data_IF_427341296651
#
_entry.id   IF_427341296651
#
_cell.length_a   1.000
_cell.length_b   1.000
_cell.length_c   1.000
_cell.angle_alpha   90.00
_cell.angle_beta   90.00
_cell.angle_gamma   90.00
#
_symmetry.space_group_name_H-M   'P 1'
#
loop_
_entity.id
_entity.type
_entity.pdbx_description
1 polymer ?
#
# COMPACT_ATOMS: atom_id res chain seq x y z
N UNK A 1 -30.44 17.66 66.66
CA UNK A 1 -29.66 17.26 65.64
C UNK A 1 -29.70 16.26 65.18
N UNK A 2 -29.67 16.70 63.53
CA UNK A 2 -29.93 15.49 62.59
C UNK A 2 -28.56 14.92 61.64
N UNK A 3 -27.92 13.86 61.89
CA UNK A 3 -26.89 14.16 60.89
C UNK A 3 -27.55 13.76 59.40
N UNK A 4 -26.68 15.01 58.58
CA UNK A 4 -26.98 15.04 57.18
C UNK A 4 -26.24 13.70 56.83
N UNK A 5 -27.01 12.95 55.89
CA UNK A 5 -26.00 11.70 55.11
C UNK A 5 -25.79 12.57 54.12
N UNK A 6 -23.95 12.43 54.07
CA UNK A 6 -23.51 13.19 52.63
C UNK A 6 -23.67 11.75 51.61
N UNK A 7 -24.27 12.28 51.06
CA UNK A 7 -24.41 11.41 49.89
C UNK A 7 -22.66 11.52 48.70
N UNK A 8 -21.92 10.46 49.13
CA UNK A 8 -20.89 10.62 48.22
C UNK A 8 -21.36 9.99 46.73
N UNK A 9 -21.81 11.10 45.97
CA UNK A 9 -21.81 10.62 44.37
C UNK A 9 -20.51 10.28 43.73
N UNK A 10 -20.50 9.08 43.74
CA UNK A 10 -19.26 8.40 42.72
C UNK A 10 -19.66 8.30 41.66
N UNK A 11 -19.23 9.85 40.90
CA UNK A 11 -19.22 10.12 39.83
C UNK A 11 -18.21 9.11 39.06
N UNK A 12 -18.98 7.76 38.59
CA UNK A 12 -17.79 6.68 37.58
C UNK A 12 -17.78 7.43 36.29
N UNK A 13 -16.72 7.79 36.48
CA UNK A 13 -15.80 8.44 34.82
C UNK A 13 -15.98 6.92 34.07
N UNK A 14 -16.75 6.82 33.70
CA UNK A 14 -16.72 6.04 32.56
C UNK A 14 -15.57 6.28 31.28
N UNK A 15 -14.26 6.38 31.44
CA UNK A 15 -13.56 6.57 30.61
C UNK A 15 -13.59 5.69 29.35
N UNK A 16 -14.53 6.06 28.61
CA UNK A 16 -14.60 5.78 27.11
C UNK A 16 -13.55 5.39 26.40
N UNK A 17 -12.51 4.44 26.90
CA UNK A 17 -11.53 4.17 25.81
C UNK A 17 -11.97 3.87 24.23
N UNK A 18 -11.69 5.74 23.91
CA UNK A 18 -11.86 5.85 22.46
C UNK A 18 -10.86 4.81 21.89
N UNK A 19 -11.33 3.96 21.19
CA UNK A 19 -10.38 2.84 20.47
C UNK A 19 -10.04 4.42 19.31
N UNK A 20 -9.04 4.54 19.23
CA UNK A 20 -8.62 5.59 17.98
C UNK A 20 -8.30 4.48 16.77
N UNK A 21 -9.24 4.37 16.11
CA UNK A 21 -9.21 4.00 14.67
C UNK A 21 -8.47 5.09 14.03
N UNK A 22 -7.56 4.36 13.97
CA UNK A 22 -6.07 5.06 12.97
C UNK A 22 -7.37 5.05 11.91
N UNK A 23 -7.70 6.48 11.06
CA UNK A 23 -8.27 6.67 10.13
C UNK A 23 -7.53 5.53 9.13
N UNK A 24 -8.14 5.07 8.33
CA UNK A 24 -7.58 4.20 7.13
C UNK A 24 -7.05 4.65 6.71
N UNK A 25 -5.78 4.24 6.17
CA UNK A 25 -4.53 4.82 5.36
C UNK A 25 -5.20 5.71 3.95
N UNK A 26 -4.11 6.61 4.12
CA UNK A 26 -5.13 7.81 2.78
C UNK A 26 -4.79 7.13 1.53
N UNK A 27 -5.74 6.32 1.17
CA UNK A 27 -5.99 5.46 -0.06
C UNK A 27 -5.99 7.16 -1.32
N UNK A 28 -4.59 6.97 -1.89
CA UNK A 28 -4.49 7.94 -2.61
C UNK A 28 -5.37 7.34 -4.38
N UNK A 29 -5.53 7.89 -4.49
CA UNK A 29 -6.39 7.78 -5.94
C UNK A 29 -5.30 8.89 -7.04
N UNK A 30 -4.80 7.72 -8.17
CA UNK A 30 -4.07 8.03 -9.02
C UNK A 30 -4.75 7.49 -10.34
N UNK A 31 -3.64 8.46 -11.67
CA UNK A 31 -4.31 7.91 -12.86
C UNK A 31 -3.23 7.15 -13.21
N UNK A 32 -3.99 5.98 -13.42
CA UNK A 32 -2.91 4.70 -14.29
C UNK A 32 -3.22 4.43 -15.71
N UNK A 33 -2.00 4.18 -16.43
CA UNK A 33 -2.02 3.38 -17.72
C UNK A 33 -1.82 1.66 -17.77
N UNK A 34 -2.40 0.78 -17.87
CA UNK A 34 -1.82 -0.89 -18.12
C UNK A 34 -1.65 -0.98 -19.41
N UNK A 35 -0.72 -1.54 -19.30
CA UNK A 35 -0.56 -2.46 -20.97
C UNK A 35 0.03 -3.99 -20.74
N UNK A 36 -0.67 -4.94 -20.99
CA UNK A 36 -0.35 -6.14 -21.18
C UNK A 36 0.45 -6.57 -22.45
N UNK A 37 2.48 -6.70 -22.22
CA UNK A 37 3.04 -7.19 -23.12
C UNK A 37 3.45 -8.62 -23.18
N UNK A 38 2.52 -9.62 -23.33
CA UNK A 38 2.41 -10.78 -23.25
C UNK A 38 1.77 -11.23 -24.65
N UNK A 39 1.11 -10.22 -24.97
CA UNK A 39 0.05 -9.99 -26.94
C UNK A 39 0.58 -8.87 -27.38
N UNK A 40 1.34 -8.75 -28.46
CA UNK A 40 1.81 -7.91 -29.50
C UNK A 40 0.43 -7.25 -29.86
N UNK A 41 0.34 -5.89 -29.63
CA UNK A 41 -0.31 -4.84 -30.43
C UNK A 41 -1.56 -4.93 -29.13
N UNK A 42 -1.68 -5.31 -27.75
CA UNK A 42 -2.03 -5.02 -26.84
C UNK A 42 -2.33 -3.35 -26.77
N UNK A 43 -3.59 -2.98 -26.27
CA UNK A 43 -3.52 -1.32 -26.23
C UNK A 43 -3.45 -0.95 -24.98
N UNK A 44 -2.72 0.42 -24.41
CA UNK A 44 -2.47 1.01 -23.52
C UNK A 44 -4.09 1.70 -22.78
N UNK A 45 -4.14 0.90 -21.77
CA UNK A 45 -5.40 0.82 -20.68
C UNK A 45 -5.14 1.89 -19.61
N UNK A 46 -5.95 3.34 -19.69
CA UNK A 46 -6.38 4.33 -19.04
C UNK A 46 -7.41 3.55 -17.93
N UNK A 47 -7.09 3.95 -16.65
CA UNK A 47 -7.83 3.75 -15.31
C UNK A 47 -7.56 4.62 -14.36
N UNK A 48 -8.27 4.71 -13.42
CA UNK A 48 -8.15 5.18 -12.28
C UNK A 48 -7.41 4.25 -11.25
N UNK A 49 -6.74 4.31 -10.45
CA UNK A 49 -6.15 3.34 -9.54
C UNK A 49 -5.57 3.32 -8.18
N UNK A 50 -5.82 2.79 -7.15
CA UNK A 50 -5.59 2.77 -5.68
C UNK A 50 -4.89 1.83 -5.25
N UNK A 51 -3.50 2.28 -4.41
CA UNK A 51 -2.80 1.95 -3.92
C UNK A 51 -2.85 1.82 -2.56
N UNK A 52 -2.93 0.21 -2.34
CA UNK A 52 -3.28 -0.36 -0.96
C UNK A 52 -2.12 -1.31 -0.57
N UNK A 53 -1.75 -1.02 0.78
CA UNK A 53 -0.97 -1.71 1.21
C UNK A 53 -1.32 -2.95 1.29
N UNK A 54 -0.91 -3.85 1.14
CA UNK A 54 -1.15 -4.96 1.32
C UNK A 54 -1.07 -5.31 3.08
N UNK A 55 -1.90 -5.32 3.79
CA UNK A 55 -1.22 -5.85 5.39
C UNK A 55 -1.40 -7.21 5.10
N UNK A 56 -0.47 -8.16 5.19
CA UNK A 56 -0.99 -9.58 4.85
C UNK A 56 -1.88 -9.74 6.40
N UNK A 57 -2.43 -10.89 6.69
CA UNK A 57 -3.29 -11.54 7.75
C UNK A 57 -2.01 -11.52 8.79
N UNK A 58 -2.61 -11.04 10.13
CA UNK A 58 -1.28 -10.80 11.23
C UNK A 58 -0.37 -11.93 11.03
N UNK A 59 -1.41 -13.60 10.58
CA UNK A 59 0.53 -14.50 11.23
C UNK A 59 1.17 -14.55 9.96
N UNK A 60 1.28 -14.07 8.60
CA UNK A 60 2.16 -13.93 7.38
C UNK A 60 3.25 -12.83 7.86
N UNK A 61 2.66 -12.05 8.91
CA UNK A 61 3.71 -11.02 9.67
C UNK A 61 4.42 -11.37 10.58
N UNK A 62 4.29 -12.89 11.15
CA UNK A 62 5.62 -12.81 12.14
C UNK A 62 6.85 -12.61 11.20
N UNK A 63 7.61 -11.92 11.28
CA UNK A 63 8.84 -12.48 10.98
C UNK A 63 9.52 -14.07 10.67
N UNK A 64 9.56 -14.45 9.91
CA UNK A 64 10.04 -15.87 10.19
C UNK A 64 11.31 -15.75 10.74
N UNK A 65 11.77 -15.90 11.78
CA UNK A 65 13.01 -15.13 12.43
C UNK A 65 14.39 -16.14 12.64
N UNK A 66 13.70 -17.36 11.53
CA UNK A 66 14.87 -17.91 10.96
C UNK A 66 15.55 -17.17 9.89
N UNK A 67 15.10 -16.45 9.38
CA UNK A 67 15.07 -16.40 7.57
C UNK A 67 15.89 -14.93 7.36
N UNK A 68 15.66 -13.92 8.45
CA UNK A 68 15.93 -12.47 8.45
C UNK A 68 14.92 -11.95 7.14
N UNK A 69 14.23 -12.51 6.55
CA UNK A 69 13.46 -11.90 5.30
C UNK A 69 12.13 -11.56 5.45
N UNK A 70 11.84 -9.74 5.20
CA UNK A 70 10.81 -9.47 5.25
C UNK A 70 10.17 -9.17 4.05
N UNK A 71 8.43 -9.82 3.96
CA UNK A 71 7.97 -9.78 2.70
C UNK A 71 6.88 -8.50 2.58
N UNK A 72 6.55 -7.81 1.68
CA UNK A 72 5.66 -6.61 2.02
C UNK A 72 5.24 -6.35 0.54
N UNK A 73 3.91 -6.57 0.51
CA UNK A 73 2.78 -6.71 -0.37
C UNK A 73 1.93 -5.45 -0.90
N UNK A 74 2.09 -4.62 -2.14
CA UNK A 74 0.94 -3.82 -2.27
C UNK A 74 0.21 -3.91 -3.49
N UNK A 75 -0.95 -3.86 -3.27
CA UNK A 75 -2.17 -3.99 -4.38
C UNK A 75 -2.11 -2.34 -5.35
N UNK A 76 -2.26 -2.87 -6.29
CA UNK A 76 -2.73 -1.56 -7.16
C UNK A 76 -4.00 -2.02 -8.22
N UNK A 77 -5.32 -1.63 -7.28
CA UNK A 77 -6.58 -2.02 -7.69
C UNK A 77 -6.93 -1.16 -8.75
N UNK A 78 -7.15 -1.29 -10.26
CA UNK A 78 -7.63 -0.75 -10.92
C UNK A 78 -9.02 -0.65 -11.20
N UNK A 79 -9.92 0.75 -11.29
CA UNK A 79 -11.12 0.80 -11.76
C UNK A 79 -11.73 0.02 -12.66
N UNK A 80 -11.13 -0.77 -13.78
CA UNK A 80 -11.50 -1.62 -14.40
C UNK A 80 -11.25 -3.28 -13.89
N UNK A 81 -11.05 -3.69 -12.69
CA UNK A 81 -11.30 -4.30 -12.20
C UNK A 81 -10.32 -5.03 -12.03
N UNK A 82 -9.30 -4.84 -12.99
CA UNK A 82 -7.52 -5.44 -12.56
C UNK A 82 -6.97 -5.14 -11.92
N UNK A 83 -6.54 -6.23 -11.11
CA UNK A 83 -4.96 -5.68 -9.79
C UNK A 83 -3.92 -6.21 -10.30
N UNK A 84 -2.67 -5.50 -9.96
CA UNK A 84 -1.20 -5.74 -10.10
C UNK A 84 -0.83 -5.82 -9.10
N UNK A 85 -0.34 -6.65 -8.26
CA UNK A 85 0.55 -6.77 -6.99
C UNK A 85 1.85 -6.74 -7.10
N UNK A 86 2.73 -6.03 -6.55
CA UNK A 86 3.99 -5.87 -6.11
C UNK A 86 4.31 -6.53 -4.73
N UNK A 87 5.36 -7.23 -5.07
CA UNK A 87 6.48 -7.78 -3.54
C UNK A 87 7.23 -7.13 -3.36
N UNK A 88 7.83 -7.05 -2.66
CA UNK A 88 9.31 -6.69 -1.96
C UNK A 88 9.65 -7.61 -0.97
N UNK A 89 10.86 -8.25 -1.35
CA UNK A 89 11.69 -8.67 -0.40
C UNK A 89 12.82 -8.21 0.16
N UNK A 90 12.92 -7.94 1.11
CA UNK A 90 14.05 -7.55 2.35
C UNK A 90 14.78 -8.51 3.34
N UNK A 91 16.01 -8.04 3.16
CA UNK A 91 17.18 -8.65 3.77
C UNK A 91 17.35 -7.93 4.82
N UNK A 92 17.95 -8.57 6.36
CA UNK A 92 18.52 -7.73 7.07
C UNK A 92 20.07 -8.11 6.44
N UNK A 93 21.03 -6.42 6.51
CA UNK A 93 21.97 -6.14 6.40
C UNK A 93 23.21 -6.41 8.05
N UNK A 94 24.10 -7.20 7.58
CA UNK A 94 25.47 -6.63 8.72
C UNK A 94 25.16 -5.93 9.90
N UNK A 95 24.59 -4.84 9.03
CA UNK A 95 24.78 -3.35 10.15
C UNK A 95 23.23 -3.30 10.69
N UNK A 96 22.13 -4.00 10.46
CA UNK A 96 20.94 -4.41 10.79
C UNK A 96 19.86 -3.24 10.26
N UNK A 97 20.44 -3.12 9.29
CA UNK A 97 19.34 -2.54 7.97
C UNK A 97 18.40 -3.12 7.27
N UNK A 98 18.10 -2.59 6.04
CA UNK A 98 17.17 -3.03 5.64
C UNK A 98 17.74 -3.26 4.00
N UNK A 99 17.59 -4.09 3.40
CA UNK A 99 18.51 -4.32 1.71
C UNK A 99 17.18 -4.53 0.88
N UNK A 100 16.95 -4.11 -0.35
CA UNK A 100 15.85 -4.81 -1.06
C UNK A 100 16.44 -6.23 -1.53
N UNK A 101 16.22 -7.53 -1.38
CA UNK A 101 16.93 -8.06 -2.39
C UNK A 101 16.29 -8.53 -3.47
N UNK A 102 14.75 -8.41 -3.61
CA UNK A 102 14.06 -8.84 -4.65
C UNK A 102 12.75 -8.01 -4.70
N UNK A 103 12.61 -7.59 -6.04
CA UNK A 103 11.12 -7.08 -6.39
C UNK A 103 10.45 -8.03 -7.37
N UNK A 104 8.88 -7.67 -7.13
CA UNK A 104 8.31 -8.52 -8.54
C UNK A 104 7.15 -8.15 -8.64
N UNK A 105 6.49 -7.83 -9.72
CA UNK A 105 5.56 -7.21 -10.54
C UNK A 105 4.44 -8.43 -10.81
N UNK A 106 3.74 -8.65 -10.38
CA UNK A 106 2.67 -10.04 -10.84
C UNK A 106 3.42 -11.16 -10.67
N UNK A 107 4.88 -11.04 -9.97
CA UNK A 107 5.46 -12.56 -9.95
C UNK A 107 6.54 -11.95 -11.16
N UNK A 108 6.81 -11.69 -11.90
CA UNK A 108 7.98 -11.44 -12.43
C UNK A 108 8.86 -9.69 -12.35
N UNK A 109 10.05 -9.97 -12.16
CA UNK A 109 11.11 -8.97 -12.00
C UNK A 109 10.80 -7.47 -12.72
N UNK A 110 10.71 -6.73 -12.25
CA UNK A 110 10.72 -5.13 -13.18
C UNK A 110 11.79 -4.35 -12.73
N UNK A 111 11.56 -3.24 -13.17
CA UNK A 111 12.49 -2.36 -13.80
C UNK A 111 11.33 -0.91 -13.35
N UNK A 112 12.15 -0.19 -12.69
CA UNK A 112 10.77 1.56 -12.26
C UNK A 112 11.92 2.41 -13.07
N UNK A 113 11.22 3.33 -14.18
CA UNK A 113 11.66 4.59 -14.40
C UNK A 113 10.63 5.69 -14.23
N UNK A 114 11.19 6.74 -14.37
CA UNK A 114 10.44 7.94 -14.40
C UNK A 114 10.04 8.76 -15.63
N UNK A 115 8.98 8.86 -16.74
CA UNK A 115 8.98 9.21 -17.36
C UNK A 115 8.16 10.66 -17.56
N UNK A 116 8.62 11.49 -18.45
CA UNK A 116 7.78 12.55 -18.94
C UNK A 116 6.64 12.68 -20.25
N UNK A 117 5.75 12.15 -19.82
CA UNK A 117 4.28 12.53 -20.51
C UNK A 117 3.48 13.20 -20.51
N UNK A 118 3.79 13.83 -21.98
CA UNK A 118 2.92 15.46 -22.44
C UNK A 118 2.80 16.59 -21.05
N UNK A 119 4.50 16.81 -20.56
CA UNK A 119 4.86 17.12 -19.86
C UNK A 119 4.71 17.09 -18.21
N UNK A 120 4.04 15.96 -18.51
CA UNK A 120 3.75 15.31 -16.82
C UNK A 120 4.59 14.08 -16.48
N UNK A 121 5.06 13.95 -15.00
CA UNK A 121 5.59 13.01 -14.95
C UNK A 121 4.91 11.96 -14.97
N UNK A 122 5.62 10.54 -15.18
CA UNK A 122 4.76 9.36 -14.64
C UNK A 122 6.20 8.30 -14.02
N UNK A 123 5.39 7.54 -12.98
CA UNK A 123 6.58 6.50 -12.48
C UNK A 123 6.03 5.70 -13.25
N UNK A 124 6.73 4.52 -14.06
CA UNK A 124 6.09 3.50 -15.06
C UNK A 124 7.09 2.17 -14.33
N UNK A 125 6.62 1.14 -13.98
CA UNK A 125 7.07 -0.12 -13.33
C UNK A 125 6.80 -1.55 -14.78
N UNK A 126 7.67 -1.53 -15.49
CA UNK A 126 7.47 -2.39 -16.84
C UNK A 126 8.59 -3.59 -16.08
N UNK A 127 7.96 -5.07 -15.89
CA UNK A 127 8.56 -6.80 -16.21
C UNK A 127 8.22 -6.76 -17.89
N UNK A 128 8.76 -8.06 -18.48
CA UNK A 128 8.44 -8.53 -19.36
C UNK A 128 6.72 -9.15 -20.06
N UNK A 129 6.14 -9.25 -18.73
CA UNK A 129 4.60 -9.47 -19.19
C UNK A 129 3.83 -8.16 -18.94
N UNK A 130 4.31 -7.08 -18.25
CA UNK A 130 3.39 -5.65 -18.04
C UNK A 130 4.16 -4.76 -17.57
N UNK A 131 3.68 -3.08 -18.20
CA UNK A 131 3.53 -2.20 -18.07
C UNK A 131 2.21 -1.34 -17.59
N UNK A 132 2.76 -0.83 -16.03
CA UNK A 132 2.06 -0.12 -15.06
C UNK A 132 2.77 1.34 -14.54
N UNK A 133 2.31 2.24 -15.39
CA UNK A 133 2.85 3.67 -15.20
C UNK A 133 1.51 4.48 -14.26
N UNK A 134 1.80 5.23 -13.52
CA UNK A 134 1.19 6.13 -12.48
C UNK A 134 1.25 7.69 -12.39
N UNK A 135 0.59 8.55 -12.14
CA UNK A 135 0.66 9.71 -11.39
C UNK A 135 -0.12 10.09 -10.85
N UNK A 136 0.14 10.94 -9.84
CA UNK A 136 -0.71 11.61 -9.15
C UNK A 136 -1.70 12.52 -9.89
N UNK A 137 -3.35 12.20 -9.06
CA UNK A 137 -4.25 12.57 -9.94
C UNK A 137 -3.80 14.83 -9.54
N UNK A 138 -4.14 15.61 -10.79
CA UNK A 138 -3.70 17.04 -10.05
C UNK A 138 -5.22 17.26 -9.20
N UNK A 139 -5.25 18.08 -8.41
CA UNK A 139 -6.73 19.08 -7.88
C UNK A 139 -6.91 19.38 -9.31
N UNK A 140 -8.84 19.34 -9.03
CA UNK A 140 -9.01 20.34 -10.07
C UNK A 140 -9.53 21.38 -9.69
N UNK A 141 -8.83 22.37 -10.51
CA UNK A 141 -8.36 23.42 -10.28
C UNK A 141 -10.23 24.56 -11.09
#
# INVERSE_FOLDING_TARGET
>A
MKPYPYLFAVAALSAALAHAHLPPPAQAKLECTYQDLTRAGSPVEKAACIYRDGLPPRPAYEPDRTTDVLRETVYVHLDNGKTVTFQHEYKRNAEGGREVATDWMDGAAYRREVRTIDGQEWACFRSDKAELCSRKMQPAS
#
